data_IF_510628880797
#
_entry.id   IF_510628880797
#
_cell.length_a   1.000
_cell.length_b   1.000
_cell.length_c   1.000
_cell.angle_alpha   90.00
_cell.angle_beta   90.00
_cell.angle_gamma   90.00
#
_symmetry.space_group_name_H-M   'P 1'
#
loop_
_entity.id
_entity.type
_entity.pdbx_description
1 polymer ?
#
# COMPACT_ATOMS: atom_id res chain seq x y z
N UNK A 1 10.00 2.80 -3.48
CA UNK A 1 8.62 2.08 -3.35
C UNK A 1 8.46 1.00 -4.46
N UNK A 2 10.01 1.03 -5.44
CA UNK A 2 9.93 -0.70 -6.38
C UNK A 2 10.60 -1.25 -5.82
N UNK A 3 11.43 -1.86 -4.95
CA UNK A 3 12.07 -2.92 -4.35
C UNK A 3 11.16 -4.14 -4.32
N UNK A 4 10.51 -4.49 -3.64
CA UNK A 4 9.64 -5.30 -3.44
C UNK A 4 9.09 -5.83 -5.12
N UNK A 5 8.55 -5.23 -6.53
CA UNK A 5 8.13 -5.51 -7.02
C UNK A 5 9.45 -5.90 -8.33
N UNK A 6 10.52 -4.88 -8.30
CA UNK A 6 11.82 -5.46 -8.66
C UNK A 6 12.41 -6.95 -8.39
N UNK A 7 11.86 -6.96 -6.80
CA UNK A 7 12.58 -8.66 -6.16
C UNK A 7 11.53 -9.53 -6.55
N UNK A 8 10.65 -9.29 -6.91
CA UNK A 8 9.16 -10.29 -7.88
C UNK A 8 9.19 -10.37 -9.45
N UNK A 9 9.75 -9.91 -9.89
CA UNK A 9 10.57 -8.95 -11.27
C UNK A 9 11.59 -10.08 -11.47
N UNK A 10 12.76 -10.22 -10.75
CA UNK A 10 14.13 -10.56 -10.64
C UNK A 10 13.75 -12.27 -10.34
N UNK A 11 12.68 -12.65 -9.64
CA UNK A 11 12.62 -13.88 -8.83
C UNK A 11 12.42 -14.76 -10.27
N UNK A 12 10.83 -14.05 -10.97
CA UNK A 12 10.64 -14.06 -12.52
C UNK A 12 11.64 -14.56 -13.07
N UNK A 13 12.50 -13.71 -13.46
CA UNK A 13 13.72 -13.66 -14.16
C UNK A 13 14.42 -15.11 -14.19
N UNK A 14 14.94 -15.35 -12.79
CA UNK A 14 16.08 -16.14 -11.96
C UNK A 14 15.06 -17.54 -12.50
N UNK A 15 14.09 -17.36 -12.20
CA UNK A 15 12.63 -18.96 -11.64
C UNK A 15 12.84 -19.39 -13.37
N UNK A 16 12.78 -18.61 -14.39
CA UNK A 16 12.31 -19.15 -15.70
C UNK A 16 13.89 -19.09 -16.47
N UNK A 17 14.91 -18.85 -15.87
CA UNK A 17 15.93 -18.77 -16.86
C UNK A 17 17.29 -19.90 -16.19
N UNK A 18 16.86 -20.63 -14.47
CA UNK A 18 17.91 -21.65 -13.96
C UNK A 18 16.80 -22.46 -13.82
N UNK A 19 15.76 -22.43 -13.09
CA UNK A 19 14.61 -23.41 -12.63
C UNK A 19 13.58 -23.60 -13.04
N UNK A 20 13.11 -23.94 -14.33
CA UNK A 20 11.82 -24.18 -15.27
C UNK A 20 11.59 -25.55 -14.92
N UNK A 21 12.77 -26.32 -15.08
CA UNK A 21 12.18 -27.60 -14.35
C UNK A 21 11.75 -28.14 -13.21
N UNK A 22 11.91 -26.87 -12.17
CA UNK A 22 11.35 -27.53 -10.90
C UNK A 22 10.15 -26.60 -10.64
N UNK A 23 9.67 -25.69 -11.71
CA UNK A 23 8.53 -24.42 -11.71
C UNK A 23 7.63 -25.05 -12.70
N UNK A 24 7.72 -25.84 -13.54
CA UNK A 24 6.42 -26.15 -13.96
C UNK A 24 6.60 -27.97 -13.75
N UNK A 25 5.58 -28.34 -14.12
CA UNK A 25 4.98 -29.55 -14.06
C UNK A 25 5.48 -30.45 -12.59
N UNK A 26 5.49 -29.65 -11.52
CA UNK A 26 5.67 -30.31 -10.17
C UNK A 26 4.36 -30.92 -9.41
N UNK A 27 4.35 -31.85 -8.76
CA UNK A 27 3.54 -32.48 -8.00
C UNK A 27 3.32 -31.39 -6.41
N UNK A 28 1.99 -31.42 -6.22
CA UNK A 28 1.29 -30.52 -5.06
C UNK A 28 0.05 -30.97 -4.41
N UNK A 29 0.34 -31.70 -3.83
CA UNK A 29 -1.02 -31.98 -2.41
C UNK A 29 -1.63 -33.13 -3.49
N UNK A 30 -2.58 -33.24 -4.24
CA UNK A 30 -3.58 -34.39 -4.61
C UNK A 30 -2.52 -34.50 -6.30
N UNK A 31 -2.11 -33.56 -6.90
CA UNK A 31 -2.19 -33.69 -8.65
C UNK A 31 -0.43 -32.70 -9.35
N UNK A 32 -0.23 -33.14 -10.36
CA UNK A 32 0.34 -32.25 -10.70
C UNK A 32 -0.15 -30.47 -11.54
N UNK A 33 0.48 -29.94 -11.47
CA UNK A 33 0.30 -28.38 -11.69
C UNK A 33 0.93 -27.77 -12.52
N UNK A 34 0.77 -27.15 -13.37
CA UNK A 34 0.87 -26.63 -14.70
C UNK A 34 1.40 -25.38 -14.54
N UNK A 35 0.55 -24.18 -13.70
CA UNK A 35 1.41 -22.93 -13.61
C UNK A 35 2.08 -22.70 -12.03
N UNK A 36 2.92 -21.94 -12.12
CA UNK A 36 3.65 -21.76 -10.70
C UNK A 36 2.70 -21.03 -10.09
N UNK A 37 2.66 -20.82 -8.50
CA UNK A 37 2.55 -19.88 -7.95
C UNK A 37 3.36 -18.87 -7.55
N UNK A 38 3.25 -17.42 -7.08
CA UNK A 38 4.20 -16.87 -6.54
C UNK A 38 4.68 -17.13 -5.30
N UNK A 39 3.82 -17.52 -4.39
CA UNK A 39 4.56 -17.93 -2.97
C UNK A 39 4.93 -19.49 -3.55
N UNK A 40 5.05 -20.13 -4.55
CA UNK A 40 5.56 -21.47 -4.93
C UNK A 40 7.51 -20.56 -5.36
N UNK A 41 6.73 -19.73 -6.36
CA UNK A 41 8.39 -18.75 -7.04
C UNK A 41 9.21 -18.40 -6.17
N UNK A 42 8.89 -17.95 -4.94
CA UNK A 42 9.35 -16.90 -3.38
C UNK A 42 10.03 -17.87 -2.55
N UNK A 43 9.54 -19.17 -2.71
CA UNK A 43 9.79 -20.18 -1.95
C UNK A 43 11.39 -21.42 -2.44
N UNK A 44 11.41 -20.77 -3.74
CA UNK A 44 12.88 -21.75 -3.93
C UNK A 44 14.20 -20.61 -3.55
N UNK A 45 15.06 -21.91 -3.46
CA UNK A 45 16.19 -21.31 -2.67
C UNK A 45 17.26 -20.23 -2.93
N UNK A 46 17.30 -19.90 -4.23
CA UNK A 46 17.63 -18.84 -4.88
C UNK A 46 16.90 -17.53 -4.78
N UNK A 47 15.84 -17.75 -5.68
CA UNK A 47 14.80 -16.66 -5.44
C UNK A 47 14.60 -16.05 -4.18
N UNK A 48 14.39 -17.04 -2.95
CA UNK A 48 13.91 -16.47 -1.85
C UNK A 48 15.18 -15.89 -1.39
N UNK A 49 16.38 -16.26 -1.11
CA UNK A 49 17.48 -15.21 -1.07
C UNK A 49 17.44 -13.66 -1.69
N UNK A 50 17.19 -13.57 -2.82
CA UNK A 50 16.71 -12.12 -3.20
C UNK A 50 15.66 -11.82 -2.74
N UNK A 51 14.50 -12.52 -2.95
CA UNK A 51 13.42 -12.12 -1.96
C UNK A 51 13.28 -11.47 -1.04
N UNK A 52 14.14 -12.30 0.26
CA UNK A 52 14.44 -11.45 1.78
C UNK A 52 14.96 -10.44 1.44
N UNK A 53 15.91 -10.60 1.08
CA UNK A 53 16.59 -9.04 0.51
C UNK A 53 16.74 -8.07 0.67
N UNK A 54 15.66 -8.08 -0.73
CA UNK A 54 14.63 -7.01 -1.52
C UNK A 54 13.26 -6.49 -0.27
N UNK A 55 12.97 -7.80 -0.02
CA UNK A 55 11.82 -7.43 1.00
C UNK A 55 12.10 -6.53 2.40
N UNK A 56 13.12 -7.23 2.93
CA UNK A 56 13.56 -6.57 4.23
C UNK A 56 14.12 -5.19 3.74
N UNK A 57 14.87 -5.22 3.08
CA UNK A 57 15.88 -3.53 2.80
C UNK A 57 14.68 -2.70 2.15
N UNK A 58 13.18 -3.13 2.06
CA UNK A 58 12.32 -2.07 1.81
C UNK A 58 11.45 -1.20 3.08
N UNK A 59 11.87 -2.80 3.80
CA UNK A 59 10.99 -2.19 4.98
C UNK A 59 10.94 -0.68 5.69
N UNK A 60 12.53 -0.19 6.11
CA UNK A 60 12.41 0.94 6.38
C UNK A 60 12.06 2.01 5.69
N UNK A 61 11.90 2.07 3.93
CA UNK A 61 11.49 2.61 3.25
C UNK A 61 10.08 2.68 3.16
N UNK A 62 9.34 1.89 3.81
CA UNK A 62 7.68 1.84 3.92
C UNK A 62 7.46 2.23 4.96
N UNK A 63 8.06 2.30 6.61
CA UNK A 63 7.71 2.99 7.19
C UNK A 63 8.00 4.58 7.48
N UNK A 64 8.98 4.90 6.40
CA UNK A 64 8.98 6.35 6.16
C UNK A 64 8.28 6.82 5.01
N UNK A 65 7.27 6.30 4.37
CA UNK A 65 6.04 6.62 3.51
C UNK A 65 4.93 6.61 4.56
N UNK A 66 4.60 5.95 5.48
CA UNK A 66 3.38 5.72 6.81
C UNK A 66 3.74 7.03 7.46
N UNK A 67 4.70 7.31 7.87
CA UNK A 67 5.11 8.04 8.94
C UNK A 67 4.69 9.77 7.65
N UNK A 68 4.96 9.85 6.58
CA UNK A 68 5.18 10.63 5.67
C UNK A 68 3.61 10.73 5.35
N UNK A 69 2.44 9.99 5.54
CA UNK A 69 1.54 10.26 5.39
C UNK A 69 0.51 10.05 5.89
N UNK A 70 0.69 9.56 7.49
CA UNK A 70 0.54 10.29 9.21
C UNK A 70 0.63 11.39 9.13
N UNK A 71 2.08 12.12 8.80
CA UNK A 71 1.98 13.93 9.01
C UNK A 71 1.27 14.36 7.72
N UNK A 72 0.78 14.36 6.76
CA UNK A 72 0.08 15.00 5.72
C UNK A 72 -1.33 14.78 5.65
N UNK A 73 -1.97 13.72 6.24
CA UNK A 73 -3.44 13.87 6.63
C UNK A 73 -3.86 14.17 7.90
N UNK A 74 -3.41 15.23 8.34
CA UNK A 74 -3.17 15.86 9.16
C UNK A 74 -4.98 16.13 9.58
N UNK A 75 -5.40 16.51 10.94
CA UNK A 75 -6.96 16.63 11.01
C UNK A 75 -7.22 16.92 12.91
N UNK A 76 -7.41 17.89 12.90
CA UNK A 76 -8.02 17.71 14.10
C UNK A 76 -9.91 17.07 14.51
N UNK A 77 -10.21 17.12 13.55
CA UNK A 77 -11.35 15.90 13.66
C UNK A 77 -11.62 14.55 14.30
N UNK A 78 -12.09 14.23 15.47
CA UNK A 78 -11.92 13.32 16.40
C UNK A 78 -12.08 11.55 15.32
N UNK A 79 -12.81 11.45 14.20
CA UNK A 79 -13.18 10.72 13.88
C UNK A 79 -12.06 10.29 12.47
N UNK A 80 -11.67 11.50 11.81
CA UNK A 80 -10.27 11.01 11.27
C UNK A 80 -8.97 11.21 12.09
N UNK A 81 -8.73 11.26 13.07
CA UNK A 81 -7.85 11.35 13.66
C UNK A 81 -7.82 9.36 13.93
N UNK A 82 -8.66 8.90 14.42
CA UNK A 82 -8.96 7.39 14.37
C UNK A 82 -8.70 6.34 13.49
N UNK A 83 -9.52 7.30 12.02
CA UNK A 83 -8.90 6.65 11.01
C UNK A 83 -7.62 6.84 10.41
N UNK A 84 -6.55 7.31 10.95
CA UNK A 84 -5.29 8.02 10.58
C UNK A 84 -4.51 6.64 11.47
N UNK A 85 -5.18 6.95 12.56
CA UNK A 85 -4.02 5.65 13.75
C UNK A 85 -4.27 4.27 13.53
N UNK A 86 -5.83 3.90 12.45
CA UNK A 86 -6.52 2.28 11.64
C UNK A 86 -5.31 2.43 10.60
N UNK A 87 -4.98 3.33 9.53
CA UNK A 87 -4.44 3.25 8.68
C UNK A 87 -2.82 3.06 8.77
N UNK A 88 -1.77 3.75 9.68
CA UNK A 88 -1.10 3.53 10.42
C UNK A 88 -0.79 1.78 11.15
N UNK A 89 -1.54 1.62 12.08
CA UNK A 89 -1.67 0.26 12.70
C UNK A 89 -1.96 -0.70 11.54
N UNK A 90 -2.60 -0.68 10.79
CA UNK A 90 -3.28 -1.67 9.17
C UNK A 90 -1.38 -1.55 8.39
N UNK A 91 -1.30 -0.32 8.33
CA UNK A 91 0.03 -0.57 7.35
C UNK A 91 1.36 -0.98 7.99
N UNK A 92 1.75 -1.37 9.69
CA UNK A 92 2.34 -1.88 10.20
C UNK A 92 2.12 -3.05 10.27
N UNK A 93 0.88 -3.65 10.25
CA UNK A 93 0.67 -5.07 10.34
C UNK A 93 0.58 -5.79 8.77
N UNK A 94 0.38 -5.03 8.04
CA UNK A 94 1.09 -5.66 6.30
C UNK A 94 2.19 -5.61 6.09
N UNK A 95 3.54 -4.57 6.43
CA UNK A 95 4.86 -4.28 6.38
C UNK A 95 5.19 -5.38 7.12
N UNK A 96 4.70 -6.17 8.54
CA UNK A 96 4.81 -7.32 9.42
C UNK A 96 4.68 -8.71 9.03
N UNK A 97 3.48 -8.73 8.28
CA UNK A 97 3.35 -9.89 7.38
C UNK A 97 3.73 -10.33 6.11
N UNK A 98 3.81 -8.77 5.55
CA UNK A 98 4.67 -9.25 4.32
C UNK A 98 6.16 -9.63 4.43
N UNK A 99 6.81 -9.33 5.65
CA UNK A 99 8.39 -9.82 5.65
C UNK A 99 7.97 -11.26 6.24
N UNK A 100 7.12 -11.49 6.92
CA UNK A 100 7.29 -12.95 7.62
C UNK A 100 6.52 -14.15 6.23
N UNK A 101 6.14 -13.26 5.45
CA UNK A 101 5.79 -14.21 4.57
C UNK A 101 7.08 -13.95 3.09
N UNK A 102 8.14 -13.69 3.54
CA UNK A 102 9.27 -13.60 3.19
C UNK A 102 10.08 -14.52 3.95
N UNK A 103 9.98 -14.17 4.64
CA UNK A 103 10.98 -15.62 6.10
C UNK A 103 10.56 -16.74 5.86
N UNK A 104 9.54 -16.73 5.74
CA UNK A 104 8.75 -18.09 6.04
C UNK A 104 8.20 -18.55 4.68
N UNK A 105 9.06 -19.61 4.81
CA UNK A 105 8.62 -20.65 3.77
C UNK A 105 7.46 -21.51 3.59
N UNK A 106 6.89 -21.94 2.72
CA UNK A 106 5.54 -22.67 2.43
C UNK A 106 5.90 -23.84 3.11
N UNK A 107 7.64 -24.76 2.67
CA UNK A 107 7.85 -26.07 2.51
C UNK A 107 8.28 -26.09 4.18
N UNK A 108 9.16 -24.91 4.98
CA UNK A 108 9.00 -24.74 6.50
C UNK A 108 7.91 -24.87 7.20
N UNK A 109 6.84 -24.15 6.83
CA UNK A 109 5.48 -24.63 7.39
C UNK A 109 4.44 -23.91 7.09
N UNK A 110 4.04 -24.62 6.05
CA UNK A 110 2.70 -24.63 5.38
C UNK A 110 1.52 -23.69 6.02
N UNK A 111 1.08 -24.34 7.41
CA UNK A 111 0.45 -23.70 8.08
C UNK A 111 0.27 -21.98 8.76
N UNK A 112 1.90 -21.87 8.81
CA UNK A 112 2.32 -20.26 9.14
C UNK A 112 1.86 -19.56 7.59
N UNK A 113 2.27 -20.07 7.24
CA UNK A 113 2.60 -19.19 5.70
C UNK A 113 1.20 -19.09 5.04
N UNK A 114 -0.15 -19.96 5.30
CA UNK A 114 -1.51 -19.70 5.55
C UNK A 114 -1.95 -18.63 6.24
N UNK A 115 -1.65 -18.36 7.25
CA UNK A 115 -1.70 -17.58 8.26
C UNK A 115 -1.38 -16.12 8.06
N UNK A 116 0.30 -16.27 7.90
CA UNK A 116 0.25 -14.82 7.51
C UNK A 116 0.45 -13.88 6.24
N UNK A 117 -0.73 -15.03 5.15
CA UNK A 117 -0.91 -14.16 3.83
C UNK A 117 -2.48 -14.16 4.16
N UNK A 118 -3.03 -15.17 5.09
CA UNK A 118 -4.55 -13.93 5.64
C UNK A 118 -4.37 -12.67 6.34
N UNK A 119 -3.18 -12.91 7.17
CA UNK A 119 -2.89 -10.93 8.20
C UNK A 119 -2.54 -10.22 6.81
N UNK A 120 -1.40 -10.58 6.18
CA UNK A 120 -1.46 -9.55 5.12
C UNK A 120 -3.02 -9.21 4.33
N UNK A 121 -3.34 -10.04 3.50
CA UNK A 121 -4.51 -9.81 3.25
C UNK A 121 -5.69 -8.82 3.68
N UNK A 122 -6.30 -9.21 4.93
CA UNK A 122 -6.65 -8.30 6.02
C UNK A 122 -6.29 -7.22 6.05
N UNK A 123 -5.15 -6.94 6.85
CA UNK A 123 -4.34 -6.20 6.76
C UNK A 123 -4.15 -4.86 5.51
N UNK A 124 -3.85 -5.68 4.09
CA UNK A 124 -3.64 -4.54 3.03
C UNK A 124 -5.12 -3.73 3.07
N UNK A 125 -6.53 -4.63 2.93
CA UNK A 125 -8.02 -4.42 2.70
C UNK A 125 -8.30 -3.18 3.73
N UNK A 126 -7.90 -3.58 4.54
CA UNK A 126 -8.35 -2.27 5.73
C UNK A 126 -7.55 -1.06 5.53
N UNK A 127 -6.09 -1.07 5.19
CA UNK A 127 -5.13 0.03 5.18
C UNK A 127 -5.55 0.91 3.75
N UNK A 128 -6.03 0.20 3.06
CA UNK A 128 -6.83 0.34 1.70
C UNK A 128 -8.00 1.24 1.38
N UNK A 129 -8.73 0.41 2.57
CA UNK A 129 -10.16 1.11 2.45
C UNK A 129 -10.08 2.27 3.03
N UNK A 130 -9.11 2.28 4.47
CA UNK A 130 -9.55 3.26 5.39
C UNK A 130 -8.46 4.73 4.36
N UNK A 131 -7.48 4.35 4.21
CA UNK A 131 -6.83 5.07 3.05
C UNK A 131 -7.62 5.59 1.85
N UNK A 132 -8.15 5.25 1.48
CA UNK A 132 -9.37 5.76 0.41
C UNK A 132 -9.98 6.83 0.98
N UNK A 133 -10.61 6.61 2.18
CA UNK A 133 -11.51 7.10 2.74
C UNK A 133 -10.95 8.16 3.28
N UNK A 134 -9.97 8.15 3.88
CA UNK A 134 -9.35 9.42 4.57
C UNK A 134 -8.84 10.48 3.74
N UNK A 135 -8.13 10.07 1.96
CA UNK A 135 -8.13 10.70 1.00
C UNK A 135 -9.73 11.51 0.36
N UNK A 136 -10.58 11.11 1.02
CA UNK A 136 -11.84 11.43 0.08
C UNK A 136 -12.09 12.61 1.30
N UNK A 137 -11.72 12.98 2.36
CA UNK A 137 -12.41 13.78 3.00
C UNK A 137 -11.02 14.71 2.70
N UNK A 138 -9.46 14.32 2.85
CA UNK A 138 -8.41 15.52 2.46
C UNK A 138 -8.36 15.99 1.52
N UNK A 139 -8.50 15.10 0.65
CA UNK A 139 -8.23 15.90 -0.64
C UNK A 139 -9.24 16.15 -1.92
N UNK A 140 -10.24 16.77 -1.53
CA UNK A 140 -11.91 16.91 -2.07
C UNK A 140 -11.41 17.61 -3.67
N UNK A 141 -10.51 18.18 -4.00
CA UNK A 141 -9.63 18.88 -5.11
C UNK A 141 -8.84 18.24 -5.29
N UNK A 142 -8.61 16.89 -5.62
CA UNK A 142 -8.23 15.81 -6.71
C UNK A 142 -9.14 15.38 -7.78
N UNK A 143 -8.53 15.41 -8.61
CA UNK A 143 -8.75 14.74 -10.41
C UNK A 143 -9.56 13.79 -9.53
N UNK A 144 -10.89 13.55 -10.48
CA UNK A 144 -11.89 12.35 -9.76
C UNK A 144 -11.26 11.08 -9.96
N UNK A 145 -10.54 11.22 -11.52
CA UNK A 145 -9.46 9.79 -12.12
C UNK A 145 -9.32 9.01 -11.34
N UNK A 146 -8.08 9.79 -10.57
CA UNK A 146 -7.55 8.88 -9.21
C UNK A 146 -8.10 8.32 -8.25
N UNK A 147 -8.72 9.47 -7.51
CA UNK A 147 -9.94 8.47 -6.64
C UNK A 147 -10.81 7.42 -7.05
N UNK A 148 -11.61 7.55 -8.57
CA UNK A 148 -11.98 6.56 -8.91
C UNK A 148 -11.10 5.01 -9.26
N UNK A 149 -10.24 5.56 -9.99
CA UNK A 149 -8.93 4.12 -9.88
C UNK A 149 -8.64 3.67 -8.51
N UNK A 150 -8.17 4.29 -7.55
CA UNK A 150 -8.48 3.88 -6.05
C UNK A 150 -9.50 2.85 -5.54
N UNK A 151 -10.48 3.42 -5.59
CA UNK A 151 -11.78 2.35 -5.72
C UNK A 151 -11.69 1.17 -6.66
N UNK A 152 -11.79 1.38 -7.59
CA UNK A 152 -11.69 0.32 -8.57
C UNK A 152 -10.68 -0.68 -8.49
N UNK A 153 -9.21 -0.34 -7.63
CA UNK A 153 -8.49 -1.28 -7.03
C UNK A 153 -8.50 -1.65 -5.98
N UNK A 154 -9.45 -1.33 -5.05
CA UNK A 154 -9.66 -1.96 -4.12
C UNK A 154 -10.89 -2.77 -3.64
N UNK A 155 -11.61 -2.45 -4.56
CA UNK A 155 -12.20 -3.13 -5.49
C UNK A 155 -12.30 -4.68 -5.72
N UNK A 156 -11.28 -4.78 -6.82
CA UNK A 156 -10.65 -5.69 -7.29
C UNK A 156 -9.65 -6.67 -5.88
N UNK A 157 -9.08 -6.22 -5.32
CA UNK A 157 -8.35 -6.95 -4.04
C UNK A 157 -9.49 -7.56 -3.24
N UNK A 158 -10.70 -6.71 -2.87
CA UNK A 158 -12.10 -7.36 -2.35
C UNK A 158 -12.43 -8.30 -2.89
N UNK A 159 -12.69 -8.42 -4.11
CA UNK A 159 -12.74 -10.25 -4.98
C UNK A 159 -11.75 -10.55 -4.99
N UNK A 160 -11.09 -10.50 -5.69
CA UNK A 160 -9.42 -11.50 -5.75
C UNK A 160 -8.57 -11.99 -4.55
N UNK A 161 -8.58 -11.58 -3.34
CA UNK A 161 -7.93 -12.02 -2.14
C UNK A 161 -9.51 -13.70 -1.38
N UNK A 162 -10.63 -13.21 -1.22
CA UNK A 162 -11.31 -14.12 -0.96
C UNK A 162 -10.99 -15.26 -2.29
N UNK A 163 -11.08 -14.84 -3.50
CA UNK A 163 -11.22 -16.06 -4.83
C UNK A 163 -10.02 -16.75 -4.32
N UNK A 164 -8.92 -16.30 -4.13
CA UNK A 164 -7.82 -17.14 -3.52
C UNK A 164 -7.72 -17.97 -2.83
N UNK A 165 -8.56 -17.59 -1.22
CA UNK A 165 -8.75 -18.60 -0.68
C UNK A 165 -9.70 -19.68 -0.81
N UNK A 166 -10.91 -19.27 -1.52
CA UNK A 166 -11.50 -20.41 -2.22
C UNK A 166 -11.28 -21.34 -3.35
N UNK A 167 -9.77 -20.65 -3.82
CA UNK A 167 -9.22 -21.65 -4.46
C UNK A 167 -8.31 -22.55 -4.22
N UNK A 168 -7.79 -22.18 -3.10
CA UNK A 168 -6.33 -22.72 -2.08
C UNK A 168 -7.67 -24.11 -1.57
N UNK A 169 -8.89 -23.72 -0.83
CA UNK A 169 -9.69 -24.75 -0.01
C UNK A 169 -9.77 -25.86 -1.12
N UNK A 170 -10.60 -25.28 -2.60
CA UNK A 170 -10.64 -26.51 -3.61
C UNK A 170 -9.52 -27.03 -3.92
N UNK A 171 -8.81 -26.60 -4.15
CA UNK A 171 -7.42 -27.32 -4.10
C UNK A 171 -7.15 -28.40 -3.40
N UNK A 172 -6.95 -28.02 -1.83
CA UNK A 172 -6.07 -28.56 -1.20
C UNK A 172 -7.06 -29.88 -0.04
N UNK A 173 -8.18 -29.20 -0.52
CA UNK A 173 -9.51 -30.15 0.37
C UNK A 173 -10.44 -31.14 -0.31
N UNK A 174 -10.98 -30.75 -1.63
CA UNK A 174 -12.00 -31.23 -2.55
C UNK A 174 -11.11 -31.35 -3.81
N UNK A 175 -9.81 -31.35 -4.00
CA UNK A 175 -8.50 -31.73 -5.42
C UNK A 175 -9.51 -31.31 -6.70
N UNK A 176 -10.02 -30.46 -6.77
CA UNK A 176 -10.32 -29.89 -7.62
C UNK A 176 -9.95 -29.31 -8.72
N UNK A 177 -9.89 -30.31 -10.02
CA UNK A 177 -9.00 -30.02 -11.07
C UNK A 177 -9.19 -28.30 -11.74
N UNK A 178 -8.19 -27.78 -11.99
CA UNK A 178 -7.84 -26.25 -12.34
C UNK A 178 -7.85 -25.24 -11.23
N UNK A 179 -8.51 -25.96 -9.83
CA UNK A 179 -8.67 -24.93 -8.88
C UNK A 179 -7.12 -24.25 -8.10
N UNK A 180 -5.59 -25.15 -8.63
CA UNK A 180 -4.72 -24.48 -8.10
C UNK A 180 -4.54 -23.20 -9.09
N UNK A 181 -4.65 -23.48 -10.55
CA UNK A 181 -4.12 -22.47 -11.80
C UNK A 181 -4.85 -21.30 -11.72
N UNK A 182 -6.29 -21.74 -11.03
CA UNK A 182 -6.71 -20.18 -10.90
C UNK A 182 -6.14 -19.60 -9.42
N UNK A 183 -5.88 -20.08 -8.44
CA UNK A 183 -5.03 -19.37 -7.29
C UNK A 183 -4.08 -19.24 -7.82
N UNK A 184 -3.38 -19.72 -8.95
CA UNK A 184 -1.46 -18.94 -8.99
C UNK A 184 -2.18 -17.60 -9.82
N UNK A 185 -3.07 -17.60 -10.95
CA UNK A 185 -3.63 -16.17 -11.22
C UNK A 185 -4.15 -15.71 -10.58
N UNK A 186 -4.83 -15.98 -9.80
CA UNK A 186 -5.18 -14.66 -8.42
C UNK A 186 -4.17 -14.00 -8.16
N UNK A 187 -3.49 -14.99 -7.22
CA UNK A 187 -2.20 -14.27 -6.85
C UNK A 187 -1.57 -13.29 -7.91
N UNK A 188 -1.09 -13.39 -9.36
CA UNK A 188 -0.63 -12.57 -9.83
C UNK A 188 -1.43 -11.09 -10.18
N UNK A 189 -2.38 -11.32 -10.13
CA UNK A 189 -3.59 -10.17 -10.40
C UNK A 189 -3.71 -9.64 -9.01
N UNK A 190 -3.32 -10.25 -8.09
CA UNK A 190 -3.50 -9.54 -6.56
C UNK A 190 -2.43 -8.64 -6.61
N UNK A 191 -1.35 -9.32 -7.26
CA UNK A 191 0.05 -8.56 -6.96
C UNK A 191 -0.07 -6.73 -7.61
N UNK A 192 -0.38 -7.19 -9.09
CA UNK A 192 -0.77 -6.65 -10.11
C UNK A 192 -1.77 -5.14 -9.11
N UNK A 193 -2.56 -5.70 -8.94
CA UNK A 193 -3.52 -4.50 -7.93
C UNK A 193 -3.05 -3.72 -6.92
N UNK A 194 -2.22 -4.77 -5.79
CA UNK A 194 -1.11 -3.74 -4.85
C UNK A 194 -0.45 -3.06 -5.27
N UNK A 195 0.34 -3.76 -6.54
CA UNK A 195 1.46 -2.00 -6.84
C UNK A 195 0.33 -1.08 -7.74
N UNK A 196 -0.61 -1.52 -8.32
CA UNK A 196 -1.16 -0.16 -9.27
C UNK A 196 -2.06 1.03 -7.86
N UNK A 197 -2.04 0.20 -6.98
CA UNK A 197 -2.83 1.18 -5.47
C UNK A 197 -1.57 1.85 -5.09
N UNK A 198 0.06 1.18 -5.03
CA UNK A 198 1.30 2.20 -4.31
C UNK A 198 1.52 3.45 -5.51
N UNK A 199 1.14 2.94 -6.35
CA UNK A 199 1.99 3.45 -8.14
C UNK A 199 0.34 5.12 -8.21
N UNK A 200 -0.37 4.50 -7.81
CA UNK A 200 -1.65 5.73 -7.99
C UNK A 200 -1.27 6.60 -6.49
N UNK A 201 -1.28 6.09 -5.63
CA UNK A 201 -0.99 6.85 -4.55
C UNK A 201 0.55 7.80 -4.76
N UNK A 202 1.32 7.23 -5.46
CA UNK A 202 2.42 8.11 -5.52
C UNK A 202 2.32 9.09 -6.27
N UNK A 203 1.76 8.75 -7.54
CA UNK A 203 1.24 9.82 -8.57
C UNK A 203 0.67 11.38 -7.46
N UNK A 204 -0.01 10.74 -6.91
CA UNK A 204 -1.12 11.75 -6.36
C UNK A 204 0.27 12.60 -5.12
N UNK A 205 0.83 11.80 -4.40
CA UNK A 205 2.16 12.73 -3.40
C UNK A 205 3.29 13.18 -4.13
N UNK A 206 3.38 12.92 -5.57
CA UNK A 206 4.41 13.68 -6.29
C UNK A 206 3.53 15.14 -6.53
N UNK A 207 2.47 15.67 -6.98
CA UNK A 207 1.40 16.49 -7.48
C UNK A 207 1.96 17.73 -6.38
N UNK A 208 3.04 18.78 -6.82
CA UNK A 208 2.80 19.82 -6.23
C UNK A 208 1.67 20.73 -5.63
N UNK A 209 0.53 20.75 -6.36
CA UNK A 209 -0.81 21.43 -6.17
C UNK A 209 -0.98 20.54 -5.05
N UNK A 210 -1.53 19.35 -4.75
CA UNK A 210 -2.09 18.85 -3.17
C UNK A 210 -1.60 18.75 -2.23
N UNK A 211 0.32 18.95 -2.35
CA UNK A 211 1.01 19.38 -1.21
C UNK A 211 0.83 20.68 -0.43
N UNK A 212 0.38 21.76 -1.09
CA UNK A 212 0.28 23.48 -0.47
C UNK A 212 -0.99 23.11 -0.47
N UNK A 213 -2.24 22.93 -0.81
CA UNK A 213 -3.66 22.89 -0.48
C UNK A 213 -3.82 22.30 0.79
N UNK A 214 -2.84 20.97 0.98
CA UNK A 214 -3.35 20.25 2.19
C UNK A 214 -2.21 20.54 3.43
N UNK A 215 -1.46 21.38 3.03
CA UNK A 215 -0.52 22.79 4.23
C UNK A 215 -1.24 23.96 4.37
N UNK A 216 -2.19 24.63 3.26
CA UNK A 216 -2.70 25.44 3.66
C UNK A 216 -3.90 25.42 4.24
N UNK A 217 -4.69 24.17 4.70
CA UNK A 217 -5.67 23.86 4.80
C UNK A 217 -5.66 23.17 6.27
N UNK A 218 -4.45 22.88 7.07
CA UNK A 218 -4.33 22.32 7.73
C UNK A 218 -3.53 23.70 8.64
N UNK A 219 -2.96 24.72 8.26
CA UNK A 219 -2.24 26.13 8.56
C UNK A 219 -3.75 26.76 8.97
N UNK A 220 -5.08 26.97 7.94
CA UNK A 220 -6.05 27.43 8.35
C UNK A 220 -6.91 27.21 9.47
N UNK A 221 -6.96 25.59 9.92
CA UNK A 221 -7.71 24.51 10.52
C UNK A 221 -7.09 24.92 11.73
N UNK A 222 -6.00 24.75 12.13
CA UNK A 222 -5.08 25.29 13.09
C UNK A 222 -5.23 26.39 13.92
N UNK A 223 -5.07 27.32 12.83
CA UNK A 223 -5.22 29.24 13.04
C UNK A 223 -6.79 29.22 13.75
N UNK A 224 -8.00 28.68 13.27
CA UNK A 224 -8.83 28.71 13.71
C UNK A 224 -9.49 27.83 15.19
N UNK A 225 -8.69 26.79 15.67
CA UNK A 225 -9.01 26.16 16.85
C UNK A 225 -8.17 27.29 17.96
N UNK A 226 -6.60 28.02 17.26
CA UNK A 226 -6.03 28.83 18.24
C UNK A 226 -6.98 30.24 18.68
N UNK A 227 -8.07 30.33 17.92
CA UNK A 227 -8.78 31.69 17.83
C UNK A 227 -9.65 31.29 19.20
N UNK A 228 -9.87 30.13 19.80
CA UNK A 228 -10.77 30.01 21.21
C UNK A 228 -9.53 30.24 21.93
N UNK A 229 -8.37 30.08 22.24
CA UNK A 229 -7.26 30.03 22.91
C UNK A 229 -6.17 30.95 23.38
N UNK A 230 -6.67 32.59 22.67
CA UNK A 230 -5.61 33.65 22.20
C UNK A 230 -5.70 34.32 23.57
N UNK A 231 -5.16 33.85 24.19
CA UNK A 231 -4.02 34.25 25.21
C UNK A 231 -2.90 33.61 25.96
N UNK A 232 -2.19 32.43 25.74
CA UNK A 232 -1.88 31.89 26.24
C UNK A 232 -0.23 31.49 25.53
N UNK A 233 -0.50 31.24 24.48
CA UNK A 233 0.65 30.68 23.87
C UNK A 233 0.68 32.11 22.48
N UNK A 234 1.17 33.16 22.78
CA UNK A 234 1.93 33.99 22.16
C UNK A 234 3.24 33.94 22.45
N UNK A 235 3.47 32.58 22.39
CA UNK A 235 5.34 32.06 22.83
C UNK A 235 5.93 30.95 22.27
N UNK A 236 5.31 30.23 21.83
CA UNK A 236 5.68 28.72 21.68
C UNK A 236 5.04 28.87 19.52
N UNK A 237 7.16 29.15 19.19
CA UNK A 237 7.61 28.21 17.76
C UNK A 237 7.08 27.19 17.30
N UNK A 238 6.06 27.19 16.52
CA UNK A 238 5.64 25.88 16.34
C UNK A 238 4.64 25.92 15.23
N UNK A 239 4.77 26.97 14.08
CA UNK A 239 4.71 27.29 13.08
C UNK A 239 5.38 26.14 11.48
N UNK A 240 6.89 25.86 11.96
CA UNK A 240 7.65 25.04 11.47
C UNK A 240 7.18 23.73 11.07
N UNK A 241 6.72 23.50 11.93
CA UNK A 241 6.35 21.96 11.99
C UNK A 241 5.44 21.67 10.91
N UNK A 242 4.51 21.94 10.57
CA UNK A 242 3.53 21.89 10.23
C UNK A 242 3.81 21.58 8.09
N UNK A 243 4.30 22.60 7.57
CA UNK A 243 4.90 22.54 6.93
C UNK A 243 6.49 23.05 6.14
N UNK A 244 7.36 22.18 6.31
CA UNK A 244 8.79 22.34 6.19
C UNK A 244 9.15 23.00 4.70
N UNK A 245 8.23 23.97 3.76
CA UNK A 245 8.12 24.41 2.66
C UNK A 245 7.79 25.82 2.97
N UNK A 246 8.92 26.59 2.81
CA UNK A 246 8.64 28.09 2.65
C UNK A 246 8.34 28.40 1.16
N UNK A 247 6.68 28.60 1.23
CA UNK A 247 6.19 28.85 0.27
C UNK A 247 6.24 30.13 -0.44
N UNK A 248 7.09 30.14 -1.42
CA UNK A 248 7.27 31.35 -2.02
C UNK A 248 5.86 32.50 -2.63
N UNK A 249 5.44 33.69 -1.65
CA UNK A 249 4.43 34.46 -2.38
C UNK A 249 3.73 34.48 -3.77
N UNK A 250 5.26 33.91 -4.96
CA UNK A 250 4.64 33.95 -6.24
C UNK A 250 3.99 32.52 -6.88
N UNK A 251 4.03 31.45 -5.98
CA UNK A 251 3.66 30.19 -6.31
C UNK A 251 1.95 30.23 -5.37
N UNK A 252 1.88 31.03 -4.43
CA UNK A 252 0.66 31.19 -3.79
C UNK A 252 -0.11 31.57 -4.58
N UNK A 253 0.73 32.62 -5.60
CA UNK A 253 -0.62 33.68 -6.55
C UNK A 253 -0.85 32.83 -7.85
N UNK A 254 -0.04 31.85 -8.05
CA UNK A 254 -0.61 31.08 -9.36
C UNK A 254 -1.57 30.11 -8.70
N UNK A 255 -2.06 29.48 -7.84
CA UNK A 255 -2.50 28.44 -6.94
C UNK A 255 -4.44 29.05 -6.25
N UNK A 256 -4.19 30.66 -6.43
CA UNK A 256 -5.36 31.29 -5.87
C UNK A 256 -6.38 32.10 -6.98
N UNK A 257 -5.43 31.69 -8.06
CA UNK A 257 -6.66 32.60 -9.36
C UNK A 257 -6.79 34.10 -9.05
N UNK A 258 -6.21 35.00 -8.16
CA UNK A 258 -6.45 35.67 -8.40
C UNK A 258 -5.20 36.74 -9.82
N UNK A 259 -5.69 36.84 -10.50
CA UNK A 259 -5.53 37.75 -11.53
C UNK A 259 -5.97 38.93 -10.97
N UNK A 260 -4.83 39.79 -10.55
CA UNK A 260 -5.13 41.55 -10.23
C UNK A 260 -5.92 42.05 -11.42
N UNK A 261 -7.39 42.49 -11.02
CA UNK A 261 -7.54 43.94 -12.07
C UNK A 261 -7.11 45.17 -11.58
N UNK A 262 -5.96 45.47 -12.34
CA UNK A 262 -5.51 46.77 -12.23
C UNK A 262 -5.71 47.38 -13.42
N UNK A 263 -7.51 48.31 -13.47
CA UNK A 263 -7.14 49.55 -13.39
C UNK A 263 -8.54 50.14 -12.66
#
# INVERSE_FOLDING_TARGET
>A
MSMPAIGVLMAFIIGYSVDTGLLYNYYWGCRTVYLPSVSRLLNLPLERILWNLLSLSSVPLQLMVVLRQYILTFSTSNRLQFLRVVMVISSVFQSLFLTLLATVGERESGEFHVAFFSGFAVSTIINYAVFTILMRFTAKDENPKHGRRRVTVLLGLVITLPTIFIAFILHNVFCVKAAYEAFAIFEYLTIILIYAFHVSNFYLYSDPSLKILVCLKNGKTAAQSTNAYEDSIRRTMLAGWICPYDVSPHELRQVTGESHRFV
#
